data_IF_557929499755
#
_entry.id   IF_557929499755
#
_cell.length_a   1.000
_cell.length_b   1.000
_cell.length_c   1.000
_cell.angle_alpha   90.00
_cell.angle_beta   90.00
_cell.angle_gamma   90.00
#
_symmetry.space_group_name_H-M   'P 1'
#
loop_
_entity.id
_entity.type
_entity.pdbx_description
1 polymer ?
#
# COMPACT_ATOMS: atom_id res chain seq x y z
N UNK A 1 54.72 -10.13 -18.29
CA UNK A 1 54.78 -8.97 -18.37
C UNK A 1 53.88 -8.28 -19.14
N UNK A 2 53.60 -7.00 -18.39
CA UNK A 2 52.90 -6.15 -18.74
C UNK A 2 51.28 -6.62 -18.87
N UNK A 3 49.86 -6.12 -17.67
CA UNK A 3 49.83 -5.28 -16.69
C UNK A 3 49.54 -3.78 -17.46
N UNK A 4 47.88 -3.70 -17.02
CA UNK A 4 47.28 -2.09 -17.29
C UNK A 4 46.09 -2.05 -17.77
N UNK A 5 44.86 -1.37 -18.24
CA UNK A 5 44.28 -0.78 -16.74
C UNK A 5 42.82 -0.97 -16.78
N UNK A 6 42.16 -0.85 -15.88
CA UNK A 6 40.67 -0.65 -15.36
C UNK A 6 40.31 0.67 -15.01
N UNK A 7 39.09 1.25 -16.11
CA UNK A 7 38.27 2.63 -15.61
C UNK A 7 36.69 2.17 -15.18
N UNK A 8 36.77 2.04 -14.34
CA UNK A 8 35.75 2.08 -13.25
C UNK A 8 34.43 3.71 -13.67
N UNK A 9 33.23 3.41 -14.08
CA UNK A 9 32.97 4.41 -14.73
C UNK A 9 31.76 4.65 -13.53
N UNK A 10 31.72 5.04 -12.51
CA UNK A 10 29.99 5.28 -11.61
C UNK A 10 29.40 6.34 -12.66
N UNK A 11 28.06 5.47 -12.70
CA UNK A 11 27.01 6.59 -13.31
C UNK A 11 26.29 7.20 -11.94
N UNK A 12 26.29 8.30 -11.82
CA UNK A 12 25.19 8.48 -10.86
C UNK A 12 23.70 9.18 -11.32
N UNK A 13 22.65 8.08 -10.93
CA UNK A 13 21.19 8.58 -11.50
C UNK A 13 20.63 9.86 -10.93
N UNK A 14 20.33 10.69 -11.30
CA UNK A 14 19.86 12.11 -10.94
C UNK A 14 18.19 11.80 -10.86
N UNK A 15 17.84 11.86 -10.10
CA UNK A 15 15.89 12.73 -9.84
C UNK A 15 16.51 13.80 -10.76
N UNK A 16 14.93 13.51 -11.46
CA UNK A 16 14.02 14.73 -12.26
C UNK A 16 13.54 15.16 -11.48
N UNK A 17 13.94 16.23 -10.96
CA UNK A 17 13.43 17.84 -10.57
C UNK A 17 14.16 18.74 -11.60
N UNK A 18 12.80 19.02 -11.72
CA UNK A 18 12.69 20.42 -12.52
C UNK A 18 12.61 21.64 -12.27
N UNK A 19 14.05 22.65 -12.52
CA UNK A 19 13.89 23.68 -12.16
C UNK A 19 14.40 24.28 -13.09
N UNK A 20 14.16 25.77 -13.44
CA UNK A 20 14.58 27.09 -14.62
C UNK A 20 15.10 28.12 -13.39
N UNK A 21 16.00 28.81 -13.78
CA UNK A 21 17.09 29.33 -14.52
C UNK A 21 17.06 30.74 -14.56
N UNK A 22 18.60 30.83 -14.18
CA UNK A 22 18.66 32.56 -14.59
C UNK A 22 18.90 33.67 -13.05
N UNK A 23 20.46 33.88 -12.95
CA UNK A 23 21.52 34.12 -13.45
C UNK A 23 22.32 35.03 -12.83
N UNK A 24 23.57 34.85 -12.83
CA UNK A 24 24.36 36.24 -12.98
C UNK A 24 25.09 36.61 -11.40
N UNK A 25 26.31 35.91 -11.13
CA UNK A 25 27.36 36.96 -10.66
C UNK A 25 27.98 37.43 -9.51
N UNK A 26 28.94 37.04 -8.79
CA UNK A 26 30.25 37.51 -8.41
C UNK A 26 30.23 37.64 -7.40
N UNK A 27 31.21 37.41 -6.31
CA UNK A 27 32.15 37.53 -5.43
C UNK A 27 31.92 38.77 -4.43
N UNK A 28 32.37 37.98 -3.10
CA UNK A 28 33.24 38.67 -1.73
C UNK A 28 32.79 39.04 -0.71
N UNK A 29 32.81 38.31 0.66
CA UNK A 29 33.17 38.55 1.78
C UNK A 29 32.70 40.18 2.34
N UNK A 30 32.31 39.08 3.86
CA UNK A 30 31.62 40.40 5.08
C UNK A 30 32.56 41.76 5.47
N UNK A 31 31.78 42.17 5.75
CA UNK A 31 32.00 42.74 7.22
C UNK A 31 31.12 43.91 7.98
N UNK A 32 30.85 44.21 8.87
CA UNK A 32 30.35 45.12 9.62
C UNK A 32 29.41 46.12 9.84
N UNK A 33 28.37 46.43 11.15
CA UNK A 33 27.24 46.97 11.12
C UNK A 33 27.77 48.51 11.83
N UNK A 34 27.48 49.41 12.52
CA UNK A 34 25.83 49.87 12.33
C UNK A 34 25.59 51.02 12.33
N UNK A 35 24.66 51.92 12.52
CA UNK A 35 24.13 53.00 12.88
C UNK A 35 23.37 53.65 11.82
N UNK A 36 22.29 54.31 11.67
CA UNK A 36 20.92 54.84 12.50
C UNK A 36 20.19 56.03 12.18
N UNK A 37 18.98 55.78 12.54
CA UNK A 37 17.80 57.27 12.85
C UNK A 37 17.12 57.50 11.57
N UNK A 38 16.03 57.64 11.55
CA UNK A 38 14.91 58.67 11.58
C UNK A 38 13.60 58.01 10.84
N UNK A 39 12.59 58.99 11.79
CA UNK A 39 11.05 58.30 11.59
C UNK A 39 11.04 60.01 10.89
N UNK A 40 9.74 59.92 10.71
CA UNK A 40 7.95 59.21 10.74
C UNK A 40 7.89 59.78 9.70
N UNK A 41 6.50 59.24 9.10
CA UNK A 41 5.09 59.42 8.11
C UNK A 41 4.19 59.04 8.56
N UNK A 42 2.60 59.50 8.95
CA UNK A 42 1.26 59.28 9.16
C UNK A 42 0.42 58.25 8.28
N UNK A 43 -0.49 57.58 9.13
CA UNK A 43 -1.99 57.51 9.49
C UNK A 43 -2.85 57.04 7.69
N UNK A 44 -3.34 56.10 7.89
CA UNK A 44 -4.32 55.78 6.86
C UNK A 44 -4.87 54.64 7.77
N UNK A 45 -6.46 55.16 8.18
CA UNK A 45 -7.36 54.63 9.04
C UNK A 45 -7.70 53.22 8.50
N UNK A 46 -8.62 52.28 9.60
CA UNK A 46 -8.45 51.24 8.99
C UNK A 46 -10.10 50.87 9.07
N UNK A 47 -10.49 50.45 7.51
CA UNK A 47 -12.22 50.01 7.20
C UNK A 47 -12.39 49.16 8.09
N UNK A 48 -13.43 49.18 8.62
CA UNK A 48 -14.52 47.94 9.52
C UNK A 48 -14.73 47.19 8.86
N UNK A 49 -14.12 45.89 9.17
CA UNK A 49 -15.04 44.72 8.67
C UNK A 49 -16.03 44.55 9.25
N UNK A 50 -17.10 44.25 8.85
CA UNK A 50 -18.07 43.43 9.57
C UNK A 50 -17.93 41.86 10.02
N UNK A 51 -18.30 41.50 11.06
CA UNK A 51 -18.56 40.06 11.72
C UNK A 51 -19.01 39.38 10.88
N UNK A 52 -18.30 38.48 10.62
CA UNK A 52 -18.86 37.27 9.91
C UNK A 52 -19.51 36.64 11.04
N UNK A 53 -20.89 35.86 10.49
CA UNK A 53 -22.11 35.23 10.99
C UNK A 53 -21.16 34.23 11.82
N UNK A 54 -21.28 34.36 13.27
CA UNK A 54 -21.47 33.40 13.83
C UNK A 54 -21.52 31.74 13.29
N UNK A 55 -20.41 31.01 13.06
CA UNK A 55 -20.60 29.63 12.99
C UNK A 55 -20.99 29.60 13.88
N UNK A 56 -22.28 28.64 14.47
CA UNK A 56 -22.82 27.94 15.83
C UNK A 56 -21.61 27.09 15.82
N UNK A 57 -21.00 26.81 17.08
CA UNK A 57 -20.11 25.84 17.05
C UNK A 57 -21.09 24.23 16.87
N UNK A 58 -20.38 23.79 16.16
CA UNK A 58 -21.24 21.76 16.00
C UNK A 58 -20.76 21.52 17.52
N UNK A 59 -22.30 21.52 18.46
CA UNK A 59 -21.79 20.84 19.83
C UNK A 59 -22.08 19.16 19.27
N UNK A 60 -20.61 18.49 19.53
CA UNK A 60 -20.95 17.13 19.14
C UNK A 60 -20.96 16.49 20.09
N UNK A 61 -21.98 15.45 20.25
CA UNK A 61 -23.02 14.40 20.99
C UNK A 61 -23.27 13.00 21.05
N UNK A 62 -21.70 12.72 21.80
CA UNK A 62 -21.25 11.32 21.42
C UNK A 62 -19.94 11.31 22.38
N UNK A 63 -19.87 9.56 22.48
CA UNK A 63 -18.16 9.56 23.36
C UNK A 63 -17.29 10.00 21.82
N UNK A 64 -16.18 9.57 22.33
CA UNK A 64 -14.97 9.72 21.48
C UNK A 64 -14.88 8.28 20.27
N UNK A 65 -15.94 7.97 20.04
CA UNK A 65 -15.89 6.63 18.87
C UNK A 65 -17.75 6.35 18.69
N UNK A 66 -17.28 6.50 17.33
CA UNK A 66 -18.97 5.72 17.21
C UNK A 66 -18.83 4.66 15.83
N UNK A 67 -19.38 3.61 16.09
CA UNK A 67 -19.92 2.45 14.61
C UNK A 67 -20.90 2.77 13.60
N UNK A 68 -21.34 4.24 14.21
CA UNK A 68 -22.61 4.92 13.44
C UNK A 68 -22.02 5.91 12.25
N UNK A 69 -21.82 6.15 11.17
CA UNK A 69 -21.04 6.91 10.09
C UNK A 69 -22.14 8.55 10.56
N UNK A 70 -23.01 8.44 10.91
CA UNK A 70 -24.12 10.03 10.64
C UNK A 70 -23.54 10.25 12.25
N UNK A 71 -22.92 9.20 13.22
CA UNK A 71 -22.84 10.11 14.31
C UNK A 71 -21.61 11.17 14.43
N UNK A 72 -20.32 11.34 13.66
CA UNK A 72 -18.81 11.71 13.43
C UNK A 72 -19.29 12.64 13.57
N UNK A 73 -18.48 13.55 14.06
CA UNK A 73 -18.30 14.82 14.49
C UNK A 73 -16.62 15.81 14.59
N UNK A 74 -16.84 16.65 14.09
CA UNK A 74 -15.22 17.36 14.48
C UNK A 74 -15.63 18.79 14.96
N UNK A 75 -14.74 19.35 15.61
CA UNK A 75 -14.53 20.87 16.20
C UNK A 75 -14.84 21.63 15.33
N UNK A 76 -14.90 23.53 15.60
CA UNK A 76 -14.70 24.15 15.21
C UNK A 76 -13.32 24.15 13.76
N UNK A 77 -12.34 23.54 14.26
CA UNK A 77 -11.16 23.54 13.98
C UNK A 77 -10.85 22.54 12.54
N UNK A 78 -11.98 21.57 12.95
CA UNK A 78 -11.60 20.62 11.63
C UNK A 78 -11.69 19.19 12.53
N UNK A 79 -10.80 19.04 13.65
CA UNK A 79 -9.98 18.11 14.33
C UNK A 79 -11.60 17.04 14.66
N UNK A 80 -10.90 15.75 14.39
CA UNK A 80 -12.17 14.86 14.42
C UNK A 80 -12.43 14.63 15.84
N UNK A 81 -14.01 14.88 16.35
CA UNK A 81 -13.72 14.65 18.08
C UNK A 81 -14.52 12.59 18.45
N UNK A 82 -15.27 12.78 17.15
CA UNK A 82 -16.11 11.24 17.38
C UNK A 82 -15.83 10.86 16.30
N UNK A 83 -14.84 9.95 16.46
CA UNK A 83 -14.38 9.03 15.59
C UNK A 83 -15.19 7.71 15.14
N UNK A 84 -15.25 7.68 13.20
CA UNK A 84 -15.99 6.59 12.97
C UNK A 84 -14.84 5.30 12.93
N UNK A 85 -15.16 3.92 13.93
CA UNK A 85 -14.63 3.01 14.07
C UNK A 85 -15.32 1.53 13.17
N UNK A 86 -14.70 0.46 13.32
CA UNK A 86 -14.95 -0.64 13.04
C UNK A 86 -15.78 -1.06 14.04
N UNK A 87 -15.44 -1.15 15.29
CA UNK A 87 -15.61 -1.88 16.56
C UNK A 87 -16.06 -0.27 17.53
N UNK A 88 -16.07 -0.85 19.16
CA UNK A 88 -15.86 -0.04 20.04
C UNK A 88 -14.16 -0.32 20.56
N UNK A 89 -13.40 0.69 20.55
CA UNK A 89 -12.27 0.51 20.78
C UNK A 89 -12.15 0.06 22.41
N UNK A 90 -11.94 -0.87 23.04
CA UNK A 90 -11.29 -1.78 24.26
C UNK A 90 -10.17 -0.78 25.17
N UNK A 91 -9.10 -0.75 24.03
CA UNK A 91 -7.58 0.10 24.05
C UNK A 91 -7.30 0.77 23.30
N UNK A 92 -6.98 1.83 23.64
CA UNK A 92 -6.47 3.21 22.74
C UNK A 92 -5.20 3.28 22.92
N UNK A 93 -4.51 2.91 21.72
CA UNK A 93 -2.94 3.28 21.48
C UNK A 93 -2.77 4.59 21.17
N UNK A 94 -1.88 5.80 21.80
CA UNK A 94 -1.91 7.15 21.61
C UNK A 94 -0.96 7.13 20.68
N UNK A 95 -1.34 8.21 19.96
CA UNK A 95 -0.62 8.30 18.61
C UNK A 95 1.44 8.89 19.27
N UNK A 96 2.34 8.39 18.21
CA UNK A 96 3.72 8.30 18.71
C UNK A 96 4.40 7.30 19.70
N UNK A 97 3.09 6.39 20.03
CA UNK A 97 3.80 5.17 20.89
C UNK A 97 4.85 4.47 20.24
N UNK A 98 5.61 4.56 21.32
CA UNK A 98 7.14 3.31 20.76
C UNK A 98 7.29 2.24 21.66
N UNK A 99 6.81 1.22 20.47
CA UNK A 99 7.57 -0.59 21.47
C UNK A 99 8.82 -0.67 21.21
N UNK A 100 9.70 -0.36 22.69
CA UNK A 100 10.81 -0.45 22.35
C UNK A 100 11.38 -1.87 23.23
N UNK A 101 10.44 -2.62 23.72
CA UNK A 101 10.73 -4.01 23.98
C UNK A 101 9.82 -5.31 23.69
N UNK A 102 9.98 -6.62 23.74
CA UNK A 102 8.96 -7.32 23.21
C UNK A 102 8.12 -7.05 23.46
N UNK A 103 6.60 -7.03 22.72
CA UNK A 103 4.98 -6.50 23.62
C UNK A 103 4.13 -7.36 22.70
N UNK A 104 3.00 -7.75 23.71
CA UNK A 104 2.39 -8.65 22.75
C UNK A 104 0.68 -7.60 23.55
N UNK A 105 0.01 -7.84 22.21
CA UNK A 105 -1.20 -7.07 22.61
C UNK A 105 -2.69 -8.52 22.90
N UNK A 106 -2.66 -8.58 23.88
CA UNK A 106 -3.62 -9.44 24.38
C UNK A 106 -5.05 -9.09 23.58
N UNK A 107 -5.50 -10.47 23.57
CA UNK A 107 -7.02 -10.56 23.19
C UNK A 107 -8.05 -9.59 24.64
N UNK A 108 -7.62 -9.77 25.07
CA UNK A 108 -8.31 -9.13 26.25
C UNK A 108 -7.96 -7.46 26.80
N UNK A 109 -7.54 -6.98 25.58
CA UNK A 109 -7.06 -5.75 25.17
C UNK A 109 -7.93 -4.94 24.38
N UNK A 110 -8.84 -6.01 23.08
CA UNK A 110 -8.94 -5.89 21.72
C UNK A 110 -10.64 -5.44 22.09
N UNK A 111 -11.13 -4.60 21.08
CA UNK A 111 -10.24 -3.76 19.92
C UNK A 111 -9.37 -2.98 20.12
N UNK A 112 -8.28 -2.76 19.80
CA UNK A 112 -7.54 -1.44 19.96
C UNK A 112 -7.01 -0.87 18.70
N UNK A 113 -7.27 0.74 19.17
CA UNK A 113 -7.74 1.64 18.29
C UNK A 113 -6.44 2.54 18.22
N UNK A 114 -5.64 2.38 16.87
CA UNK A 114 -4.44 3.39 16.70
C UNK A 114 -4.86 4.69 16.79
N UNK A 115 -4.52 5.43 17.39
CA UNK A 115 -5.03 7.11 17.34
C UNK A 115 -4.21 8.14 16.46
N UNK A 116 -2.91 7.17 15.67
CA UNK A 116 -1.66 7.41 15.02
C UNK A 116 -0.44 6.60 14.31
N UNK A 117 0.18 6.92 14.89
CA UNK A 117 1.70 5.97 14.67
C UNK A 117 2.04 5.43 15.83
N UNK A 118 2.54 4.15 15.56
CA UNK A 118 2.84 3.49 16.38
C UNK A 118 4.11 2.79 15.72
N UNK A 119 5.52 3.06 16.47
CA UNK A 119 6.58 2.43 16.24
C UNK A 119 6.88 1.51 16.70
N UNK A 120 7.20 0.11 16.26
CA UNK A 120 8.13 -1.17 16.78
C UNK A 120 9.80 -0.93 16.25
N UNK A 121 10.21 -0.55 17.62
CA UNK A 121 11.83 -0.06 17.59
C UNK A 121 12.54 -1.49 16.89
N UNK A 122 13.54 -0.84 16.66
CA UNK A 122 14.72 -2.49 16.35
C UNK A 122 14.78 -2.68 17.37
N UNK A 123 15.13 -4.01 17.01
CA UNK A 123 15.24 -5.22 18.22
C UNK A 123 13.82 -5.66 19.31
N UNK A 124 13.29 -4.77 19.04
CA UNK A 124 11.53 -5.06 19.55
C UNK A 124 10.89 -6.23 18.54
N UNK A 125 10.30 -6.53 19.15
CA UNK A 125 8.79 -7.29 18.20
C UNK A 125 7.68 -7.06 19.05
N UNK A 126 6.52 -6.41 17.99
CA UNK A 126 5.62 -6.72 18.23
C UNK A 126 4.85 -8.06 18.24
N UNK A 127 4.20 -8.47 18.73
CA UNK A 127 2.86 -9.87 18.39
C UNK A 127 1.73 -9.35 18.89
N UNK A 128 0.82 -9.56 17.62
CA UNK A 128 -0.64 -9.45 17.52
C UNK A 128 -1.23 -10.98 17.39
N UNK A 129 -1.34 -11.98 18.75
CA UNK A 129 -1.63 -13.02 18.18
C UNK A 129 -3.44 -13.26 17.89
N UNK A 130 -3.80 -14.34 17.72
CA UNK A 130 -4.93 -14.43 17.38
C UNK A 130 -6.72 -14.25 17.88
N UNK A 131 -7.55 -13.91 17.22
CA UNK A 131 -8.85 -13.52 17.82
C UNK A 131 -8.41 -11.86 18.43
N UNK A 132 -7.11 -11.23 18.22
CA UNK A 132 -7.19 -9.47 17.92
C UNK A 132 -7.50 -8.92 17.18
N UNK A 133 -8.40 -7.77 17.59
CA UNK A 133 -8.85 -6.46 16.01
C UNK A 133 -8.18 -5.94 16.37
N UNK A 134 -7.24 -5.30 15.94
CA UNK A 134 -6.24 -4.00 15.77
C UNK A 134 -7.63 -3.21 14.80
N UNK A 135 -7.35 -2.07 14.89
CA UNK A 135 -7.99 -0.83 13.69
C UNK A 135 -7.33 0.54 13.83
N UNK A 136 -8.10 0.74 12.83
CA UNK A 136 -7.75 2.76 12.87
C UNK A 136 -8.57 2.93 12.35
N UNK A 137 -8.99 4.43 11.91
CA UNK A 137 -10.10 5.32 11.42
C UNK A 137 -10.83 4.68 9.97
N UNK A 138 -12.10 4.42 10.05
CA UNK A 138 -12.93 3.64 9.27
C UNK A 138 -13.48 4.72 8.68
N UNK A 139 -13.66 4.47 7.05
CA UNK A 139 -13.95 5.68 5.59
C UNK A 139 -14.67 6.21 6.15
N UNK A 140 -15.70 7.28 6.80
CA UNK A 140 -16.80 7.65 6.54
C UNK A 140 -17.14 7.51 4.83
N UNK A 141 -18.34 6.81 4.92
CA UNK A 141 -19.30 6.46 3.32
C UNK A 141 -19.60 8.06 3.51
N UNK A 142 -19.30 8.55 1.96
CA UNK A 142 -19.56 9.44 1.86
C UNK A 142 -21.16 9.45 0.61
N UNK A 143 -22.15 9.88 0.71
CA UNK A 143 -23.53 9.92 -0.51
C UNK A 143 -23.27 10.24 -2.01
N UNK A 144 -22.26 11.30 -2.13
CA UNK A 144 -22.42 11.76 -3.65
C UNK A 144 -20.35 12.16 -3.55
N UNK A 145 -20.37 12.34 -4.95
CA UNK A 145 -18.70 12.42 -5.45
C UNK A 145 -17.87 13.02 -4.27
N UNK A 146 -17.40 11.67 -3.90
CA UNK A 146 -16.01 11.89 -3.06
C UNK A 146 -15.02 10.44 -3.39
N UNK A 147 -13.58 11.34 -3.28
CA UNK A 147 -12.17 10.23 -3.21
C UNK A 147 -12.43 10.33 -1.99
N UNK A 148 -12.18 9.01 -1.45
CA UNK A 148 -11.55 8.51 -0.01
C UNK A 148 -10.33 9.02 0.42
N UNK A 149 -10.04 9.27 1.51
CA UNK A 149 -8.52 9.52 1.69
C UNK A 149 -7.95 7.79 2.37
N UNK A 150 -6.67 7.79 1.49
CA UNK A 150 -5.34 7.00 2.81
C UNK A 150 -6.07 7.07 4.21
N UNK A 151 -5.88 6.63 5.01
CA UNK A 151 -5.74 6.44 6.36
C UNK A 151 -4.01 7.53 6.78
N UNK A 152 -4.30 8.85 7.22
CA UNK A 152 -2.82 9.01 8.01
C UNK A 152 -3.04 9.21 9.17
N UNK A 153 -3.89 7.85 10.03
CA UNK A 153 -3.25 7.58 11.78
C UNK A 153 -3.60 6.00 11.14
N UNK A 154 -3.51 5.42 12.15
CA UNK A 154 -3.48 4.34 12.36
C UNK A 154 -2.49 3.29 11.66
N UNK A 155 -0.87 3.68 11.67
CA UNK A 155 0.11 3.35 11.33
C UNK A 155 0.92 2.60 12.02
N UNK A 156 1.16 1.26 11.33
CA UNK A 156 2.02 0.69 12.24
C UNK A 156 2.93 0.40 11.49
N UNK A 157 4.38 1.49 12.11
CA UNK A 157 5.72 1.88 11.97
C UNK A 157 6.90 1.04 12.26
N UNK A 158 7.36 -0.25 11.41
CA UNK A 158 8.25 -1.51 11.85
C UNK A 158 9.72 -1.46 11.66
N UNK A 159 10.25 -0.82 12.52
CA UNK A 159 11.84 -1.17 12.64
C UNK A 159 12.54 -2.37 12.93
N UNK A 160 11.73 -2.98 14.34
CA UNK A 160 11.93 -4.50 14.66
C UNK A 160 11.35 -5.33 13.82
N UNK A 161 10.38 -6.01 14.51
CA UNK A 161 9.43 -7.03 14.23
C UNK A 161 7.94 -7.13 14.25
N UNK A 162 7.22 -7.35 13.40
CA UNK A 162 5.48 -7.39 13.91
C UNK A 162 5.29 -8.91 13.31
N UNK A 163 5.03 -9.44 14.51
CA UNK A 163 4.06 -11.00 13.90
C UNK A 163 2.58 -10.58 14.08
N UNK A 164 1.73 -11.20 13.22
CA UNK A 164 0.51 -10.84 13.35
C UNK A 164 0.03 -12.05 13.06
N UNK A 165 -0.88 -13.01 13.90
CA UNK A 165 -1.52 -14.16 14.14
C UNK A 165 -1.05 -15.13 14.27
N UNK A 166 -1.28 -16.59 13.91
CA UNK A 166 -0.94 -17.61 14.15
C UNK A 166 -1.96 -18.67 13.42
N UNK A 167 -2.85 -19.25 14.16
CA UNK A 167 -3.75 -20.60 13.58
C UNK A 167 -4.77 -19.68 13.47
N UNK A 168 -5.53 -18.70 14.31
CA UNK A 168 -6.92 -18.20 13.80
C UNK A 168 -6.83 -17.24 13.66
N UNK A 169 -8.17 -16.65 13.46
CA UNK A 169 -7.88 -15.39 12.51
C UNK A 169 -7.36 -13.87 13.24
N UNK A 170 -6.86 -13.00 12.79
CA UNK A 170 -6.34 -11.85 13.61
C UNK A 170 -7.70 -10.71 12.22
N UNK A 171 -8.03 -9.70 12.92
CA UNK A 171 -8.55 -8.42 12.38
C UNK A 171 -7.30 -6.97 11.87
N UNK A 172 -7.42 -6.58 11.13
CA UNK A 172 -6.23 -5.37 10.18
C UNK A 172 -7.26 -4.75 9.90
N UNK A 173 -8.16 -3.95 10.76
CA UNK A 173 -9.08 -2.94 9.96
C UNK A 173 -8.77 -1.00 9.60
N UNK A 174 -8.50 -0.92 8.59
CA UNK A 174 -8.37 0.59 8.63
C UNK A 174 -7.02 1.37 8.98
N UNK A 175 -5.95 -0.15 9.14
CA UNK A 175 -4.59 -0.46 9.63
C UNK A 175 -3.70 -0.20 8.45
N UNK A 176 -2.67 0.55 8.59
CA UNK A 176 -1.26 0.90 7.86
C UNK A 176 -0.23 -0.25 8.27
N UNK A 177 0.09 -1.06 7.83
CA UNK A 177 1.43 -1.74 8.20
C UNK A 177 2.58 -1.13 6.98
N UNK A 178 3.60 -0.56 7.74
CA UNK A 178 4.85 -0.15 7.03
C UNK A 178 6.13 -0.48 7.63
N UNK A 179 7.25 -0.59 6.74
CA UNK A 179 8.67 -0.59 7.36
C UNK A 179 9.39 0.04 6.31
N UNK A 180 8.88 1.03 5.61
CA UNK A 180 9.07 2.25 4.02
C UNK A 180 10.02 3.24 5.10
N UNK A 181 10.10 3.48 5.86
CA UNK A 181 11.27 4.60 6.88
C UNK A 181 12.37 4.38 6.62
N UNK A 182 13.03 5.69 5.99
CA UNK A 182 14.35 5.67 5.62
C UNK A 182 15.17 5.66 6.77
N UNK A 183 14.60 6.48 7.93
CA UNK A 183 15.01 6.77 9.34
C UNK A 183 15.17 5.59 9.88
N UNK A 184 14.17 4.80 10.38
CA UNK A 184 13.81 3.65 11.50
C UNK A 184 13.40 2.31 10.63
N UNK A 185 12.79 2.41 9.11
CA UNK A 185 12.25 1.77 8.55
C UNK A 185 13.21 -0.04 8.33
N UNK A 186 13.27 -1.06 7.70
CA UNK A 186 13.67 -2.39 7.51
C UNK A 186 13.14 -3.09 8.08
N UNK A 187 12.30 -2.88 9.12
CA UNK A 187 12.18 -4.40 9.95
C UNK A 187 11.27 -5.54 9.17
N UNK A 188 11.25 -6.53 9.88
CA UNK A 188 10.45 -7.84 9.16
C UNK A 188 9.22 -7.56 9.46
N UNK A 189 8.10 -8.34 8.56
CA UNK A 189 6.97 -8.15 8.81
C UNK A 189 6.21 -9.84 8.20
N UNK A 190 5.37 -10.05 9.19
CA UNK A 190 4.93 -11.51 8.77
C UNK A 190 3.62 -11.28 9.49
N UNK A 191 2.63 -11.17 8.49
CA UNK A 191 0.89 -11.04 8.66
C UNK A 191 0.66 -12.84 8.24
N UNK A 192 0.11 -13.92 8.93
CA UNK A 192 -0.68 -14.72 9.12
C UNK A 192 -2.32 -15.19 9.39
N UNK A 193 -2.78 -16.01 8.93
CA UNK A 193 -4.82 -16.01 9.09
C UNK A 193 -5.27 -14.56 9.75
N UNK A 194 -4.74 -13.52 9.00
CA UNK A 194 -5.17 -12.49 9.55
C UNK A 194 -6.95 -11.93 7.81
N UNK A 195 -7.50 -11.04 8.62
CA UNK A 195 -8.58 -10.30 7.69
C UNK A 195 -7.86 -8.99 7.86
N UNK A 196 -7.93 -8.36 6.68
CA UNK A 196 -7.18 -6.78 6.06
C UNK A 196 -8.40 -6.26 5.42
N UNK A 197 -8.80 -5.01 6.22
CA UNK A 197 -9.91 -4.12 5.49
C UNK A 197 -9.85 -2.86 5.15
N UNK A 198 -9.61 -2.59 4.06
CA UNK A 198 -9.25 -0.96 4.03
C UNK A 198 -7.87 -0.43 4.66
N UNK A 199 -6.97 -1.63 4.81
CA UNK A 199 -5.86 -1.66 5.12
C UNK A 199 -5.03 -1.12 3.99
N UNK A 200 -3.74 -0.70 4.50
CA UNK A 200 -2.77 -0.84 3.43
C UNK A 200 -1.27 -1.46 4.05
N UNK A 201 -0.84 -1.72 2.70
CA UNK A 201 0.28 -2.57 3.43
C UNK A 201 2.00 -1.71 2.19
N UNK A 202 3.11 -1.53 3.14
CA UNK A 202 3.81 -0.73 2.45
C UNK A 202 5.76 -1.20 2.55
N UNK A 203 5.68 -2.14 2.21
CA UNK A 203 6.83 -2.78 2.51
C UNK A 203 8.11 -2.28 1.41
N UNK A 204 9.43 -2.07 2.14
CA UNK A 204 10.37 -1.78 1.51
C UNK A 204 11.13 -3.05 0.56
N UNK A 205 11.48 -3.07 -0.21
CA UNK A 205 12.15 -4.04 -0.96
C UNK A 205 13.71 -4.72 -0.50
N UNK A 206 14.02 -3.84 0.85
CA UNK A 206 15.08 -4.13 1.45
C UNK A 206 14.82 -5.35 2.83
N UNK A 207 13.71 -5.65 2.84
CA UNK A 207 13.09 -6.08 3.82
C UNK A 207 12.66 -7.07 3.64
N UNK A 208 12.54 -8.43 4.25
CA UNK A 208 11.55 -9.88 4.21
C UNK A 208 10.39 -9.07 4.62
N UNK A 209 9.17 -10.26 3.93
CA UNK A 209 7.71 -9.79 4.15
C UNK A 209 7.41 -11.23 3.82
N UNK A 210 6.25 -11.86 4.80
CA UNK A 210 5.45 -13.01 4.77
C UNK A 210 4.13 -12.52 4.72
N UNK A 211 3.49 -12.94 4.07
CA UNK A 211 1.93 -13.21 3.87
C UNK A 211 1.29 -14.57 3.79
N UNK A 212 0.53 -15.18 4.76
CA UNK A 212 0.03 -16.65 4.47
C UNK A 212 -1.57 -16.27 4.96
N UNK A 213 -2.20 -17.47 4.72
CA UNK A 213 -3.57 -18.01 5.16
C UNK A 213 -4.74 -16.81 5.22
N UNK A 214 -4.41 -15.14 4.44
CA UNK A 214 -5.07 -14.17 5.00
C UNK A 214 -5.94 -13.60 3.79
N UNK A 215 -6.79 -12.96 3.94
CA UNK A 215 -7.94 -12.48 3.51
C UNK A 215 -7.80 -10.81 3.26
N UNK A 216 -7.45 -10.78 2.39
CA UNK A 216 -7.45 -8.65 2.34
C UNK A 216 -8.45 -8.41 1.12
N UNK A 217 -9.08 -7.70 1.59
CA UNK A 217 -10.46 -6.80 1.12
C UNK A 217 -9.94 -5.59 1.34
N UNK A 218 -9.82 -4.69 -0.65
CA UNK A 218 -9.63 -3.47 -0.21
C UNK A 218 -8.02 -2.78 0.43
N UNK A 219 -7.27 -3.95 -0.12
CA UNK A 219 -6.00 -3.95 0.40
C UNK A 219 -5.26 -2.45 -0.63
N UNK A 220 -4.46 -1.80 0.03
CA UNK A 220 -4.20 -0.83 -0.71
C UNK A 220 -4.48 0.30 -1.63
N UNK A 221 -6.15 0.16 -1.29
CA UNK A 221 -7.06 1.14 -2.54
C UNK A 221 -7.28 2.55 -1.67
N UNK A 222 -8.11 3.65 -2.73
CA UNK A 222 -8.93 4.31 -1.94
C UNK A 222 -10.30 4.02 -2.42
N UNK A 223 -11.10 4.02 -1.73
CA UNK A 223 -12.52 3.92 -2.38
C UNK A 223 -12.90 5.61 -3.52
N UNK A 224 -13.65 5.65 -4.18
CA UNK A 224 -13.93 6.70 -4.94
C UNK A 224 -15.82 6.34 -5.37
N UNK A 225 -16.40 6.99 -4.70
CA UNK A 225 -17.70 7.37 -5.02
C UNK A 225 -18.16 8.54 -6.04
N UNK A 226 -18.63 7.74 -7.16
CA UNK A 226 -19.24 9.02 -8.10
C UNK A 226 -20.73 8.37 -8.66
N UNK A 227 -21.73 9.48 -8.41
CA UNK A 227 -23.02 8.92 -8.55
C UNK A 227 -23.60 7.87 -8.07
N UNK A 228 -22.90 7.46 -6.43
CA UNK A 228 -23.71 6.75 -5.83
C UNK A 228 -22.97 5.20 -5.85
N UNK A 229 -22.17 4.94 -7.13
CA UNK A 229 -21.39 3.60 -7.54
C UNK A 229 -20.24 4.09 -6.39
N UNK A 230 -19.66 3.00 -5.44
CA UNK A 230 -18.17 2.42 -4.82
C UNK A 230 -17.33 1.90 -6.26
N UNK A 231 -16.75 2.70 -6.58
CA UNK A 231 -15.40 1.95 -7.83
C UNK A 231 -13.69 2.35 -6.27
N UNK A 232 -12.82 1.71 -6.71
CA UNK A 232 -11.49 1.72 -5.88
C UNK A 232 -10.68 1.93 -7.35
N UNK A 233 -9.38 2.77 -6.32
CA UNK A 233 -7.74 3.37 -7.17
C UNK A 233 -6.80 2.37 -6.18
N UNK A 234 -5.92 2.41 -7.12
CA UNK A 234 -5.02 2.17 -5.99
C UNK A 234 -4.34 3.36 -5.45
N UNK A 235 -3.35 3.12 -4.14
CA UNK A 235 -3.03 4.37 -3.11
C UNK A 235 -2.05 5.38 -4.15
N UNK A 236 -2.16 6.35 -3.94
CA UNK A 236 -1.01 7.32 -4.83
C UNK A 236 0.14 7.32 -3.96
N UNK A 237 0.44 6.43 -3.32
CA UNK A 237 1.65 6.07 -2.41
C UNK A 237 2.73 5.14 -3.38
N UNK A 238 2.16 4.68 -4.36
CA UNK A 238 3.08 3.82 -4.82
C UNK A 238 2.83 2.11 -4.89
N UNK A 239 2.70 1.12 -5.64
CA UNK A 239 2.91 -0.18 -5.14
C UNK A 239 3.87 -0.41 -4.55
N UNK A 240 3.33 -1.26 -3.41
CA UNK A 240 4.36 -1.81 -2.65
C UNK A 240 5.55 -2.88 -3.22
N UNK A 241 7.06 -3.06 -3.57
CA UNK A 241 7.79 -3.43 -4.28
C UNK A 241 8.05 -4.37 -3.11
N UNK A 242 7.87 -6.06 -3.54
CA UNK A 242 8.15 -7.12 -2.57
C UNK A 242 9.57 -7.77 -3.44
N UNK A 243 10.43 -7.94 -2.70
CA UNK A 243 11.51 -8.69 -2.79
C UNK A 243 12.04 -9.81 -1.56
N UNK A 244 12.34 -10.83 -1.96
CA UNK A 244 12.78 -12.05 -0.96
C UNK A 244 11.29 -12.34 -0.28
N UNK A 245 10.44 -12.59 -0.71
CA UNK A 245 8.76 -12.22 0.11
C UNK A 245 8.18 -13.92 -0.43
N UNK A 246 7.55 -13.94 0.85
CA UNK A 246 6.17 -14.98 0.61
C UNK A 246 5.13 -14.49 0.64
N UNK A 247 4.16 -15.30 -0.12
CA UNK A 247 2.39 -14.39 -0.82
C UNK A 247 1.92 -15.62 -0.58
N UNK A 248 1.05 -16.74 0.54
CA UNK A 248 0.74 -17.85 -0.37
C UNK A 248 -0.61 -18.31 0.82
N UNK A 249 -1.26 -19.00 0.14
CA UNK A 249 -2.83 -18.99 0.68
C UNK A 249 -3.50 -17.95 0.62
N UNK A 250 -3.22 -17.03 0.28
CA UNK A 250 -3.79 -15.33 0.29
C UNK A 250 -5.31 -15.22 -0.78
N UNK A 251 -6.37 -14.60 0.18
CA UNK A 251 -6.99 -13.84 -0.89
C UNK A 251 -7.37 -12.48 -1.30
N UNK A 252 -7.19 -12.07 -2.57
CA UNK A 252 -7.18 -10.41 -2.30
C UNK A 252 -8.38 -10.65 -3.04
N UNK A 253 -9.19 -9.16 -2.68
CA UNK A 253 -11.13 -9.06 -3.38
C UNK A 253 -10.38 -7.55 -3.08
N UNK A 254 -10.84 -6.80 -4.54
CA UNK A 254 -11.32 -5.44 -4.61
C UNK A 254 -10.11 -5.02 -4.08
N UNK A 255 -8.84 -5.10 -4.35
CA UNK A 255 -7.24 -4.61 -3.60
C UNK A 255 -6.86 -4.33 -5.09
N UNK A 256 -5.22 -3.29 -4.51
CA UNK A 256 -4.74 -2.96 -5.38
C UNK A 256 -3.40 -3.89 -5.63
N UNK A 257 -2.84 -3.84 -6.48
CA UNK A 257 -1.33 -4.41 -7.75
C UNK A 257 -0.73 -4.19 -6.62
N UNK A 258 0.56 -4.93 -6.22
CA UNK A 258 1.47 -4.96 -5.98
C UNK A 258 2.51 -5.20 -6.77
N UNK A 259 4.31 -4.61 -6.35
CA UNK A 259 5.36 -4.61 -7.81
C UNK A 259 5.91 -5.80 -6.63
N UNK A 260 6.45 -6.85 -7.32
CA UNK A 260 7.24 -7.76 -7.18
C UNK A 260 8.71 -8.22 -7.91
N UNK A 261 9.52 -8.59 -7.64
CA UNK A 261 10.53 -9.14 -8.46
C UNK A 261 10.63 -10.31 -8.15
N UNK A 262 11.95 -11.59 -9.34
CA UNK A 262 11.61 -12.76 -9.37
C UNK A 262 11.97 -13.53 -8.64
N UNK A 263 12.10 -13.10 -6.90
CA UNK A 263 12.47 -13.79 -6.06
C UNK A 263 11.90 -13.77 -4.53
N UNK A 264 10.38 -13.13 -5.22
CA UNK A 264 9.18 -13.30 -4.59
C UNK A 264 8.64 -15.33 -4.85
N UNK A 265 7.87 -15.83 -3.82
CA UNK A 265 7.01 -16.55 -4.19
C UNK A 265 5.76 -16.19 -3.62
N UNK A 266 5.03 -16.61 -4.98
CA UNK A 266 3.40 -16.20 -4.98
C UNK A 266 2.69 -17.26 -5.19
N UNK A 267 2.20 -18.60 -4.09
CA UNK A 267 1.96 -19.81 -4.50
C UNK A 267 0.11 -19.55 -3.67
N UNK A 268 -0.44 -20.26 -4.52
CA UNK A 268 -1.98 -20.87 -3.82
C UNK A 268 -2.69 -19.40 -3.40
N UNK A 269 -2.45 -18.46 -4.28
CA UNK A 269 -3.40 -16.82 -4.32
C UNK A 269 -4.67 -17.28 -4.66
N UNK A 270 -5.66 -16.66 -4.17
CA UNK A 270 -7.12 -15.88 -4.86
C UNK A 270 -6.79 -14.57 -4.90
N UNK A 271 -7.20 -14.35 -6.40
CA UNK A 271 -7.14 -12.85 -7.02
C UNK A 271 -8.52 -12.74 -7.54
N UNK A 272 -9.18 -11.76 -6.99
CA UNK A 272 -10.77 -11.28 -7.50
C UNK A 272 -10.90 -9.85 -7.76
N UNK A 273 -10.87 -9.46 -8.79
CA UNK A 273 -11.58 -8.07 -9.39
C UNK A 273 -10.50 -6.90 -8.71
N UNK A 274 -8.99 -7.39 -9.23
CA UNK A 274 -7.85 -6.64 -8.91
C UNK A 274 -7.81 -5.47 -9.89
N UNK A 275 -8.00 -4.44 -8.54
CA UNK A 275 -8.31 -2.86 -8.98
C UNK A 275 -7.14 -2.12 -10.03
N UNK A 276 -5.60 -3.08 -10.17
CA UNK A 276 -5.00 -2.93 -11.00
C UNK A 276 -4.08 -4.20 -11.38
N UNK A 277 -3.10 -4.42 -12.20
CA UNK A 277 -2.41 -5.59 -12.52
C UNK A 277 -1.26 -5.60 -11.70
N UNK A 278 -0.63 -6.94 -11.05
CA UNK A 278 0.52 -7.63 -10.57
C UNK A 278 1.56 -6.50 -11.44
N UNK A 279 2.65 -6.10 -11.09
CA UNK A 279 3.92 -5.90 -11.45
C UNK A 279 5.09 -6.15 -11.20
N UNK A 280 5.39 -6.81 -12.86
CA UNK A 280 6.73 -7.85 -12.22
C UNK A 280 8.01 -6.63 -12.64
N UNK A 281 9.04 -6.02 -11.18
CA UNK A 281 9.57 -5.25 -11.65
C UNK A 281 11.49 -6.55 -12.38
N UNK A 282 11.20 -5.94 -13.57
CA UNK A 282 12.90 -6.40 -13.89
C UNK A 282 14.35 -5.87 -13.01
N UNK A 283 14.30 -6.92 -12.31
CA UNK A 283 15.41 -7.40 -11.04
C UNK A 283 15.76 -8.93 -10.94
N UNK A 284 15.76 -9.55 -12.23
CA UNK A 284 16.44 -10.69 -12.05
C UNK A 284 18.20 -10.78 -12.02
N UNK A 285 17.91 -12.35 -11.60
CA UNK A 285 19.68 -12.48 -10.67
C UNK A 285 20.59 -12.17 -12.23
N UNK A 286 21.94 -11.62 -12.29
CA UNK A 286 22.65 -11.85 -13.00
C UNK A 286 23.09 -13.19 -13.34
N UNK A 287 23.11 -14.17 -12.87
CA UNK A 287 23.27 -15.77 -13.33
C UNK A 287 22.35 -16.56 -12.03
N UNK A 288 21.73 -17.47 -12.69
CA UNK A 288 20.79 -18.61 -12.36
C UNK A 288 19.89 -17.83 -12.46
N UNK A 289 18.63 -19.06 -12.19
CA UNK A 289 17.06 -19.26 -12.38
C UNK A 289 16.85 -18.20 -11.38
N UNK A 290 15.54 -17.97 -11.56
CA UNK A 290 14.53 -16.98 -10.86
C UNK A 290 14.20 -18.06 -9.67
N UNK A 291 14.49 -17.19 -8.33
CA UNK A 291 13.79 -18.24 -7.42
C UNK A 291 12.89 -18.70 -6.84
N UNK A 292 11.95 -16.93 -7.06
CA UNK A 292 10.51 -17.17 -6.89
C UNK A 292 9.50 -18.02 -7.97
N UNK A 293 8.66 -18.15 -7.38
CA UNK A 293 7.53 -19.37 -8.27
C UNK A 293 6.26 -18.56 -8.02
N UNK A 294 5.75 -18.16 -9.68
CA UNK A 294 3.81 -17.78 -9.22
C UNK A 294 3.20 -18.79 -10.10
N UNK A 295 2.84 -19.71 -9.10
CA UNK A 295 1.99 -20.43 -9.51
C UNK A 295 0.86 -21.35 -8.49
N UNK A 296 0.08 -21.86 -9.35
CA UNK A 296 -0.83 -22.47 -8.90
C UNK A 296 -2.19 -21.59 -8.00
N UNK A 297 -1.65 -20.12 -8.65
CA UNK A 297 -2.74 -18.84 -8.14
C UNK A 297 -3.94 -19.07 -8.68
N UNK A 298 -5.03 -18.39 -8.48
CA UNK A 298 -6.37 -18.45 -9.11
C UNK A 298 -6.47 -16.55 -9.26
N UNK A 299 -7.05 -16.52 -11.15
CA UNK A 299 -7.40 -15.22 -10.93
C UNK A 299 -8.99 -15.20 -11.56
N UNK A 300 -9.83 -14.16 -11.03
CA UNK A 300 -11.00 -14.49 -11.75
C UNK A 300 -11.83 -12.70 -11.58
N UNK A 301 -12.70 -12.98 -12.55
CA UNK A 301 -12.90 -11.17 -13.22
C UNK A 301 -14.26 -11.96 -13.25
N UNK A 302 -15.21 -10.78 -12.49
CA UNK A 302 -16.42 -11.43 -12.34
C UNK A 302 -17.52 -10.03 -13.36
N UNK A 303 -18.40 -11.13 -13.86
CA UNK A 303 -19.48 -10.10 -14.65
C UNK A 303 -19.82 -8.53 -14.20
N UNK A 304 -20.30 -8.84 -13.36
CA UNK A 304 -20.38 -7.45 -12.35
C UNK A 304 -19.60 -6.43 -11.46
N UNK A 305 -18.32 -6.97 -11.40
CA UNK A 305 -17.39 -6.15 -11.02
C UNK A 305 -17.39 -4.71 -11.29
N UNK A 306 -17.23 -3.88 -10.58
CA UNK A 306 -17.10 -2.05 -10.86
C UNK A 306 -15.84 -1.97 -11.16
N UNK A 307 -14.85 -2.89 -10.43
CA UNK A 307 -13.34 -2.98 -11.05
C UNK A 307 -13.34 -2.64 -12.65
N UNK A 308 -13.17 -2.21 -13.58
CA UNK A 308 -12.82 -2.49 -14.82
C UNK A 308 -11.68 -2.80 -15.41
N UNK A 309 -10.67 -2.90 -14.20
CA UNK A 309 -9.11 -3.78 -14.91
C UNK A 309 -9.24 -5.20 -15.12
N UNK A 310 -8.83 -6.03 -15.86
CA UNK A 310 -8.91 -6.94 -16.57
C UNK A 310 -7.59 -7.50 -16.94
N UNK A 311 -6.20 -6.82 -16.64
CA UNK A 311 -5.33 -7.64 -16.93
C UNK A 311 -4.55 -7.77 -15.52
N UNK A 312 -3.84 -9.02 -15.14
CA UNK A 312 -3.67 -9.91 -14.14
C UNK A 312 -2.48 -9.29 -13.93
N UNK A 313 -1.13 -8.83 -15.06
CA UNK A 313 0.05 -8.89 -14.67
C UNK A 313 0.61 -7.97 -15.88
N UNK A 314 1.55 -6.95 -15.52
CA UNK A 314 2.33 -6.09 -16.62
C UNK A 314 3.69 -6.38 -15.70
N UNK A 315 4.80 -6.55 -17.12
CA UNK A 315 6.19 -6.60 -16.64
C UNK A 315 6.47 -5.05 -17.37
N UNK A 316 7.41 -4.57 -16.03
CA UNK A 316 8.15 -3.00 -16.32
C UNK A 316 9.65 -3.25 -16.01
N UNK A 317 10.09 -2.25 -16.79
CA UNK A 317 11.86 -2.08 -16.84
C UNK A 317 12.22 -1.80 -17.74
N UNK A 318 13.42 -1.79 -18.23
CA UNK A 318 14.28 -1.45 -19.39
C UNK A 318 14.22 -2.64 -20.27
N UNK A 319 13.74 -2.58 -21.48
CA UNK A 319 13.83 -3.46 -22.40
C UNK A 319 15.45 -3.66 -23.05
N UNK A 320 15.85 -5.09 -23.13
CA UNK A 320 17.37 -5.15 -23.47
C UNK A 320 17.15 -6.66 -24.15
N UNK A 321 17.01 -6.67 -24.99
CA UNK A 321 16.77 -8.14 -26.12
C UNK A 321 17.98 -9.10 -25.99
N UNK A 322 19.16 -8.58 -25.13
CA UNK A 322 20.12 -10.12 -24.50
C UNK A 322 19.76 -9.83 -23.37
N UNK A 323 19.03 -9.42 -22.53
CA UNK A 323 18.42 -10.26 -21.35
C UNK A 323 17.42 -10.47 -21.03
N UNK A 324 16.48 -10.78 -22.11
CA UNK A 324 14.60 -11.22 -21.55
C UNK A 324 14.86 -12.37 -20.98
N UNK A 325 14.20 -11.87 -19.63
CA UNK A 325 13.89 -13.59 -19.16
C UNK A 325 12.45 -13.93 -19.25
N UNK A 326 12.64 -15.34 -18.79
CA UNK A 326 11.35 -15.54 -18.84
C UNK A 326 10.66 -15.91 -17.17
N UNK A 327 9.61 -15.37 -16.31
CA UNK A 327 9.09 -15.83 -15.91
C UNK A 327 7.85 -16.90 -15.61
N UNK A 328 7.74 -17.98 -14.96
CA UNK A 328 6.78 -19.42 -14.89
C UNK A 328 5.67 -18.66 -14.21
N UNK A 329 4.67 -18.37 -15.11
CA UNK A 329 3.09 -18.34 -14.54
C UNK A 329 2.33 -19.66 -14.88
N UNK A 330 3.22 -21.00 -14.99
CA UNK A 330 2.30 -21.99 -15.46
C UNK A 330 1.43 -22.27 -13.75
N UNK A 331 -0.27 -23.23 -14.68
CA UNK A 331 -1.06 -23.91 -13.72
C UNK A 331 -1.21 -22.80 -12.41
N UNK A 332 -1.37 -21.28 -13.39
CA UNK A 332 -2.40 -21.01 -12.44
C UNK A 332 -3.86 -21.12 -13.25
N UNK A 333 -4.82 -20.86 -12.52
CA UNK A 333 -6.32 -20.69 -13.22
C UNK A 333 -6.30 -19.27 -13.34
N UNK A 334 -7.33 -19.16 -14.65
CA UNK A 334 -7.13 -17.96 -14.77
C UNK A 334 -9.12 -17.09 -15.39
N UNK A 335 -9.27 -18.14 -14.32
CA UNK A 335 -11.41 -17.81 -14.89
C UNK A 335 -12.03 -18.55 -15.79
N UNK A 336 -10.71 -18.32 -16.76
CA UNK A 336 -11.24 -18.76 -17.97
C UNK A 336 -9.96 -19.73 -18.95
N UNK A 337 -10.48 -20.68 -19.81
CA UNK A 337 -9.51 -21.47 -20.53
C UNK A 337 -9.07 -21.35 -21.77
N UNK A 338 -9.73 -19.94 -22.27
CA UNK A 338 -9.28 -19.60 -23.90
C UNK A 338 -7.97 -18.79 -23.66
N UNK A 339 -6.48 -19.36 -24.36
CA UNK A 339 -5.62 -18.86 -25.08
C UNK A 339 -5.42 -17.56 -25.11
N UNK A 340 -6.33 -16.87 -26.46
CA UNK A 340 -6.79 -15.35 -26.72
C UNK A 340 -7.22 -14.66 -25.33
N UNK A 341 -7.54 -14.86 -24.49
CA UNK A 341 -8.55 -13.98 -23.30
C UNK A 341 -7.30 -14.35 -22.18
N UNK A 342 -6.50 -14.95 -22.04
CA UNK A 342 -5.64 -15.06 -21.01
C UNK A 342 -4.51 -14.49 -21.46
N UNK A 343 -4.07 -14.58 -23.08
CA UNK A 343 -2.81 -13.69 -23.10
C UNK A 343 -2.95 -12.32 -23.27
N UNK A 344 -4.57 -11.73 -23.49
CA UNK A 344 -5.39 -10.38 -23.45
C UNK A 344 -4.81 -9.83 -21.87
N UNK A 345 -4.67 -10.66 -21.03
CA UNK A 345 -4.63 -10.50 -19.30
C UNK A 345 -3.44 -9.82 -19.16
N UNK A 346 -2.40 -10.23 -20.08
CA UNK A 346 -0.80 -10.07 -19.86
C UNK A 346 -0.35 -9.30 -20.76
N UNK A 347 0.21 -8.17 -19.71
CA UNK A 347 1.18 -7.31 -20.44
C UNK A 347 2.73 -7.63 -20.13
N UNK A 348 3.62 -7.96 -21.63
CA UNK A 348 4.87 -8.15 -21.28
C UNK A 348 5.82 -8.28 -22.72
N UNK A 349 6.90 -8.92 -22.86
CA UNK A 349 7.51 -8.78 -24.32
C UNK A 349 6.94 -9.47 -25.49
N UNK A 350 5.69 -10.16 -25.17
CA UNK A 350 4.95 -10.97 -26.60
C UNK A 350 4.02 -9.89 -26.86
N UNK A 351 3.64 -9.18 -26.14
CA UNK A 351 2.82 -7.96 -26.60
C UNK A 351 3.32 -7.49 -28.26
N UNK A 352 2.47 -7.57 -28.69
CA UNK A 352 2.46 -7.04 -30.46
C UNK A 352 2.41 -5.45 -30.32
N UNK A 353 1.36 -4.99 -29.73
CA UNK A 353 1.00 -3.23 -29.44
C UNK A 353 2.24 -3.01 -28.71
N UNK A 354 3.30 -3.11 -27.83
CA UNK A 354 3.97 -2.92 -27.15
C UNK A 354 5.28 -3.72 -27.16
N UNK A 355 6.51 -4.34 -27.96
CA UNK A 355 7.49 -4.84 -28.13
C UNK A 355 8.46 -4.62 -27.36
N UNK A 356 8.51 -3.50 -26.50
CA UNK A 356 9.66 -3.02 -26.02
C UNK A 356 9.13 -2.89 -24.07
N UNK A 357 8.42 -3.76 -24.12
CA UNK A 357 8.08 -4.15 -22.61
C UNK A 357 9.14 -5.52 -21.86
N UNK A 358 9.77 -5.45 -21.26
CA UNK A 358 11.12 -6.49 -20.68
C UNK A 358 10.64 -7.88 -20.19
N UNK A 359 10.95 -9.06 -20.66
CA UNK A 359 10.55 -10.56 -20.19
C UNK A 359 9.18 -10.89 -20.74
N UNK A 360 9.25 -12.44 -20.61
CA UNK A 360 8.24 -12.82 -21.02
C UNK A 360 7.47 -13.65 -19.94
N UNK A 361 6.08 -13.48 -19.85
CA UNK A 361 5.37 -14.30 -18.54
C UNK A 361 5.10 -15.66 -19.20
N UNK A 362 5.43 -16.71 -18.83
CA UNK A 362 5.00 -18.11 -19.43
C UNK A 362 3.86 -18.32 -18.55
N UNK A 363 2.79 -18.22 -19.32
CA UNK A 363 1.57 -18.82 -18.80
C UNK A 363 1.28 -20.38 -19.13
N UNK A 364 1.46 -20.96 -20.00
CA UNK A 364 1.25 -22.01 -20.34
C UNK A 364 1.72 -23.81 -19.37
N UNK A 365 1.25 -24.56 -19.15
CA UNK A 365 0.19 -25.11 -19.15
C UNK A 365 -0.84 -24.02 -18.45
N UNK A 366 -1.96 -23.59 -18.71
CA UNK A 366 -3.25 -22.64 -17.94
C UNK A 366 -4.03 -23.82 -17.30
N UNK A 367 -4.31 -23.94 -16.02
CA UNK A 367 -5.13 -24.76 -15.35
C UNK A 367 -6.45 -24.62 -15.44
N UNK A 368 -6.88 -25.97 -16.02
CA UNK A 368 -8.47 -25.92 -16.32
C UNK A 368 -9.16 -25.56 -15.45
N UNK A 369 -8.85 -25.55 -13.60
CA UNK A 369 -9.75 -25.93 -12.72
C UNK A 369 -8.59 -24.78 -11.57
N UNK A 370 -9.52 -24.08 -10.31
CA UNK A 370 -8.21 -23.70 -9.49
C UNK A 370 -7.85 -25.13 -8.51
N UNK A 371 -6.26 -24.69 -8.10
CA UNK A 371 -5.98 -25.82 -7.30
C UNK A 371 -6.60 -26.08 -6.16
N UNK A 372 -6.78 -27.22 -5.45
CA UNK A 372 -7.60 -27.09 -4.36
C UNK A 372 -6.96 -26.77 -3.07
N UNK A 373 -6.06 -25.84 -2.68
CA UNK A 373 -5.39 -25.55 -1.87
C UNK A 373 -5.17 -23.91 -2.14
N UNK A 374 -5.52 -23.43 -3.30
CA UNK A 374 -6.31 -22.20 -3.22
C UNK A 374 -7.35 -21.53 -2.36
N UNK A 375 -7.25 -20.59 -1.67
CA UNK A 375 -8.29 -20.42 -1.15
C UNK A 375 -9.82 -20.19 -1.79
N UNK A 376 -10.72 -20.30 -1.53
CA UNK A 376 -12.46 -20.66 -1.78
C UNK A 376 -12.63 -18.82 -2.25
N UNK A 377 -13.27 -19.02 -3.25
CA UNK A 377 -14.19 -17.92 -3.94
C UNK A 377 -15.08 -17.39 -3.13
N UNK A 378 -14.43 -16.14 -1.96
CA UNK A 378 -15.66 -15.46 -1.74
C UNK A 378 -17.12 -14.94 -2.05
N UNK A 379 -17.04 -14.74 -3.47
CA UNK A 379 -17.88 -14.50 -4.79
C UNK A 379 -18.37 -15.75 -5.67
N UNK A 380 -18.31 -17.12 -5.17
CA UNK A 380 -18.63 -18.08 -5.55
C UNK A 380 -20.10 -18.10 -6.61
N UNK A 381 -20.74 -17.32 -5.79
CA UNK A 381 -22.44 -17.27 -6.54
C UNK A 381 -22.23 -16.07 -8.06
N UNK A 382 -21.41 -15.34 -8.01
CA UNK A 382 -20.97 -14.57 -9.38
C UNK A 382 -20.28 -15.20 -10.80
N UNK A 383 -20.68 -15.20 -11.49
CA UNK A 383 -20.36 -16.11 -12.67
C UNK A 383 -18.82 -15.21 -12.92
N UNK A 384 -17.80 -15.60 -13.64
CA UNK A 384 -16.81 -14.92 -14.34
C UNK A 384 -16.96 -14.29 -15.27
N UNK A 385 -15.98 -13.57 -15.68
CA UNK A 385 -16.05 -12.95 -17.46
C UNK A 385 -15.94 -13.95 -18.05
#
# INVERSE_FOLDING_TARGET
MKSRMAVALSVVLAACGGGGGGGTSSTSAASAAPASSSAPAASATPASATPASGSTAVVCSGGPFTTDATKVCSDASGKVVTAYVYAQPQTVIPDGTVISSDTTWPASGSPYYLAGTVQVAKGATLTIPDGVTVEGLKPVPCTSDCIGKIPTTGIIDVAGQLNVGGTDQVQLLGVTVSNVDANVGGGTVSIQHAHLEDAFVQISPAAPFSMTYSQAYRLNVTPIVRAGVTTYQAGTNGYPSFKNSTLKFNTFVDSASFAFDPSVVMQNNLFVNMVDSLVLIDDFPASGAPTGIAKNNSFLFKQNSPNTNRMVIAAHGIYSASTLHTLDFSNNFWGVTDNTTIQSRILDSTDTSNPQLPNVISYAPAAASADPATPADPQGNVPNE
#
